data_IF_824359293564
#
_entry.id   IF_824359293564
#
_cell.length_a   1.000
_cell.length_b   1.000
_cell.length_c   1.000
_cell.angle_alpha   90.00
_cell.angle_beta   90.00
_cell.angle_gamma   90.00
#
_symmetry.space_group_name_H-M   'P 1'
#
loop_
_entity.id
_entity.type
_entity.pdbx_description
1 polymer ?
#
# COMPACT_ATOMS: atom_id res chain seq x y z
N UNK A 1 6.44 20.60 5.11
CA UNK A 1 6.83 20.08 4.19
C UNK A 1 6.41 19.33 3.10
N UNK A 2 6.24 19.83 1.85
CA UNK A 2 5.49 19.55 0.51
C UNK A 2 5.77 18.52 0.15
N UNK A 3 4.45 17.50 0.05
CA UNK A 3 4.92 16.12 -1.05
C UNK A 3 4.32 16.25 -2.36
N UNK A 4 4.91 16.08 -3.15
CA UNK A 4 5.03 16.42 -4.67
C UNK A 4 4.42 15.08 -5.06
N UNK A 5 3.51 15.32 -6.05
CA UNK A 5 3.20 14.04 -6.84
C UNK A 5 4.46 14.03 -7.98
N UNK A 6 5.10 12.85 -8.16
CA UNK A 6 5.87 12.63 -9.42
C UNK A 6 5.29 11.70 -10.19
N UNK A 7 5.17 12.51 -11.96
CA UNK A 7 4.70 11.71 -12.80
C UNK A 7 5.22 9.73 -12.96
N UNK A 8 4.28 9.43 -13.58
CA UNK A 8 4.54 8.00 -14.12
C UNK A 8 5.78 8.17 -14.88
N UNK A 9 6.89 7.05 -14.72
CA UNK A 9 7.96 7.20 -15.22
C UNK A 9 7.51 6.60 -16.68
N UNK A 10 8.47 7.19 -17.63
CA UNK A 10 8.41 7.55 -19.02
C UNK A 10 9.14 6.18 -20.06
N UNK A 11 8.30 5.49 -20.36
CA UNK A 11 8.90 4.59 -21.51
C UNK A 11 8.53 3.00 -21.38
N UNK A 12 7.21 2.68 -22.17
CA UNK A 12 7.29 1.21 -22.26
C UNK A 12 6.44 -0.21 -21.42
N UNK A 13 5.57 -0.65 -22.10
CA UNK A 13 4.45 -1.35 -20.58
C UNK A 13 3.96 -0.62 -19.60
N UNK A 14 2.69 0.01 -19.47
CA UNK A 14 2.47 -0.16 -18.47
C UNK A 14 3.02 0.54 -17.05
N UNK A 15 3.01 2.12 -17.43
CA UNK A 15 4.00 3.39 -16.30
C UNK A 15 3.11 2.91 -15.05
N UNK A 16 4.22 2.36 -14.16
CA UNK A 16 3.54 3.02 -12.58
C UNK A 16 2.68 3.81 -12.30
N UNK A 17 1.35 3.34 -11.39
CA UNK A 17 0.96 4.24 -11.06
C UNK A 17 1.01 5.51 -10.24
N UNK A 18 1.08 6.74 -10.69
CA UNK A 18 1.36 8.23 -10.05
C UNK A 18 1.39 7.53 -8.38
N UNK A 19 2.27 8.44 -7.95
CA UNK A 19 2.25 7.86 -6.01
C UNK A 19 3.40 9.19 -5.41
N UNK A 20 2.97 9.70 -4.58
CA UNK A 20 3.56 10.59 -3.89
C UNK A 20 4.32 10.05 -2.50
N UNK A 21 5.65 10.84 -2.35
CA UNK A 21 6.95 10.33 -2.00
C UNK A 21 7.32 11.31 -0.73
N UNK A 22 7.65 10.95 0.26
CA UNK A 22 8.48 11.65 1.11
C UNK A 22 10.20 11.77 1.46
N UNK A 23 10.55 13.04 0.89
CA UNK A 23 12.15 12.85 1.17
C UNK A 23 12.56 12.82 2.43
N UNK A 24 11.72 12.27 3.50
CA UNK A 24 12.12 12.09 4.46
C UNK A 24 12.57 10.93 5.39
N UNK A 25 12.56 9.73 3.84
CA UNK A 25 12.64 8.46 3.93
C UNK A 25 13.65 7.88 3.15
N UNK A 26 14.16 8.72 3.29
CA UNK A 26 15.79 8.18 3.11
C UNK A 26 16.23 7.34 2.23
N UNK A 27 15.50 7.48 0.75
CA UNK A 27 15.98 6.47 -0.29
C UNK A 27 15.16 4.93 -0.17
N UNK A 28 14.67 5.19 0.96
CA UNK A 28 13.51 3.47 1.35
C UNK A 28 12.20 3.70 -0.01
N UNK A 29 11.88 2.85 -0.56
CA UNK A 29 10.73 2.61 -1.47
C UNK A 29 9.62 2.44 -0.95
N UNK A 30 8.92 3.68 -1.11
CA UNK A 30 7.55 3.95 -0.35
C UNK A 30 6.68 4.73 -1.19
N UNK A 31 5.49 4.73 -0.85
CA UNK A 31 4.50 5.72 -1.97
C UNK A 31 3.15 5.75 -1.10
N UNK A 32 2.74 6.99 -1.78
CA UNK A 32 1.22 7.58 -1.47
C UNK A 32 0.27 7.08 -2.84
N UNK A 33 -0.23 6.20 -3.18
CA UNK A 33 -1.09 6.30 -4.45
C UNK A 33 -2.29 6.88 -4.43
N UNK A 34 -2.63 7.93 -5.25
CA UNK A 34 -3.81 8.18 -5.70
C UNK A 34 -4.73 7.23 -6.54
N UNK A 35 -5.99 8.15 -7.02
CA UNK A 35 -6.85 7.26 -7.38
C UNK A 35 -6.71 7.02 -9.25
N UNK A 36 -5.50 7.67 -9.41
CA UNK A 36 -4.77 7.25 -10.46
C UNK A 36 -4.35 6.20 -11.25
N UNK A 37 -4.11 5.84 -12.60
CA UNK A 37 -3.39 4.74 -13.11
C UNK A 37 -4.23 3.26 -12.94
N UNK A 38 -5.06 3.04 -12.86
CA UNK A 38 -5.83 2.15 -12.57
C UNK A 38 -6.64 1.44 -14.03
N UNK A 39 -7.76 0.64 -13.36
CA UNK A 39 -8.47 -0.26 -14.50
C UNK A 39 -9.78 -0.22 -14.21
N UNK A 40 -9.83 0.07 -13.07
CA UNK A 40 -11.35 0.28 -12.41
C UNK A 40 -12.08 1.37 -12.89
N UNK A 41 -13.54 1.17 -12.93
CA UNK A 41 -14.72 1.93 -13.90
C UNK A 41 -15.91 2.92 -12.56
N UNK A 42 -16.91 3.77 -13.11
CA UNK A 42 -17.35 4.08 -12.22
C UNK A 42 -17.16 4.82 -10.75
N UNK A 43 -17.69 4.60 -9.55
CA UNK A 43 -16.96 4.76 -8.89
C UNK A 43 -15.95 4.82 -8.11
N UNK A 44 -15.92 3.50 -8.21
CA UNK A 44 -14.23 2.67 -8.36
C UNK A 44 -13.00 3.60 -9.35
N UNK A 45 -13.28 4.05 -9.81
CA UNK A 45 -12.08 4.79 -11.10
C UNK A 45 -10.99 5.48 -10.43
N UNK A 46 -10.15 4.92 -10.58
CA UNK A 46 -9.29 4.01 -11.78
C UNK A 46 -8.32 2.68 -10.65
N UNK A 47 -7.79 3.30 -9.58
CA UNK A 47 -6.89 2.41 -8.96
C UNK A 47 -7.46 1.89 -8.01
N UNK A 48 -8.48 1.34 -7.47
CA UNK A 48 -9.17 0.91 -6.52
C UNK A 48 -8.18 -0.41 -6.40
N UNK A 49 -7.73 -0.32 -4.77
CA UNK A 49 -7.07 -1.77 -4.55
C UNK A 49 -8.00 -2.29 -3.10
N UNK A 50 -8.76 -2.14 -3.01
CA UNK A 50 -10.05 -2.48 -1.70
C UNK A 50 -10.35 -3.45 -2.08
N UNK A 51 -9.76 -4.67 -1.64
CA UNK A 51 -10.38 -6.28 -1.45
C UNK A 51 -11.78 -6.31 -1.28
N UNK A 52 -12.26 -5.92 0.10
CA UNK A 52 -13.47 -5.34 0.84
C UNK A 52 -14.20 -4.94 0.41
N UNK A 53 -14.50 -4.35 -1.52
CA UNK A 53 -14.88 -3.48 -1.99
C UNK A 53 -16.02 -4.11 -2.66
N UNK A 54 -17.13 -3.79 -3.15
CA UNK A 54 -17.87 -4.30 -4.64
C UNK A 54 -17.21 -3.79 -5.57
N UNK A 55 -16.48 -3.39 -6.03
CA UNK A 55 -16.09 -3.33 -7.27
C UNK A 55 -15.52 -5.18 -7.88
N UNK A 56 -15.24 -5.06 -9.30
CA UNK A 56 -14.38 -6.38 -9.71
C UNK A 56 -13.71 -6.93 -9.15
N UNK A 57 -13.82 -8.40 -8.68
CA UNK A 57 -12.39 -8.47 -8.22
C UNK A 57 -11.33 -8.67 -8.90
N UNK A 58 -11.51 -8.94 -10.34
CA UNK A 58 -10.46 -8.75 -11.61
C UNK A 58 -9.73 -7.68 -11.69
N UNK A 59 -10.90 -6.41 -11.46
CA UNK A 59 -10.13 -4.80 -11.34
C UNK A 59 -9.14 -4.80 -10.36
N UNK A 60 -9.50 -5.37 -9.47
CA UNK A 60 -9.00 -4.94 -7.90
C UNK A 60 -7.30 -6.01 -8.18
N UNK A 61 -7.34 -6.73 -8.36
CA UNK A 61 -6.30 -7.31 -8.67
C UNK A 61 -5.60 -7.47 -9.49
N UNK A 62 -6.03 -6.79 -10.64
CA UNK A 62 -4.71 -5.58 -11.29
C UNK A 62 -4.37 -4.59 -10.85
N UNK A 63 -4.91 -3.47 -10.26
CA UNK A 63 -4.78 -2.76 -9.94
C UNK A 63 -3.17 -3.08 -8.85
N UNK A 64 -3.70 -3.77 -7.85
CA UNK A 64 -2.81 -4.46 -6.83
C UNK A 64 -1.31 -4.65 -7.23
N UNK A 65 -1.52 -5.45 -8.38
CA UNK A 65 -0.77 -5.94 -9.50
C UNK A 65 0.38 -4.90 -9.96
N UNK A 66 -0.14 -3.90 -10.26
CA UNK A 66 0.02 -2.01 -10.89
C UNK A 66 0.94 -1.99 -9.68
N UNK A 67 0.32 -1.76 -8.33
CA UNK A 67 1.14 -1.39 -7.52
C UNK A 67 2.27 -1.96 -6.86
N UNK A 68 2.33 -3.26 -7.09
CA UNK A 68 3.90 -3.68 -6.29
C UNK A 68 4.59 -3.96 -7.87
N UNK A 69 3.84 -3.79 -8.94
CA UNK A 69 5.12 -3.45 -10.23
C UNK A 69 5.70 -2.34 -9.90
N UNK A 70 5.20 -0.86 -9.05
CA UNK A 70 5.97 0.06 -8.23
C UNK A 70 7.38 -0.13 -7.92
N UNK A 71 6.83 -1.40 -6.94
CA UNK A 71 7.72 -1.54 -5.77
C UNK A 71 9.04 -2.43 -6.32
N UNK A 72 8.58 -3.05 -7.84
CA UNK A 72 9.54 -4.23 -7.81
C UNK A 72 9.25 -5.48 -7.27
N UNK A 73 8.12 -5.76 -7.13
CA UNK A 73 7.75 -6.93 -6.00
C UNK A 73 6.44 -7.77 -6.84
N UNK A 74 6.36 -9.00 -6.83
CA UNK A 74 5.25 -9.73 -7.35
C UNK A 74 4.05 -9.33 -6.24
N UNK A 75 3.03 -9.33 -7.31
CA UNK A 75 1.24 -9.17 -6.46
C UNK A 75 1.62 -9.93 -5.40
N UNK A 76 1.71 -10.83 -4.95
CA UNK A 76 1.29 -11.61 -3.65
C UNK A 76 2.29 -11.27 -2.49
N UNK A 77 3.49 -10.45 -3.14
CA UNK A 77 4.27 -9.72 -1.87
C UNK A 77 4.16 -8.22 -1.44
N UNK A 78 2.85 -7.74 -2.26
CA UNK A 78 2.13 -6.56 -1.83
C UNK A 78 0.82 -6.84 -0.95
N UNK A 79 1.72 -7.12 0.61
CA UNK A 79 0.90 -7.29 1.67
C UNK A 79 0.31 -6.37 2.81
N UNK A 80 -1.16 -7.13 2.88
CA UNK A 80 -1.73 -5.78 3.71
C UNK A 80 -2.87 -6.98 4.73
N UNK A 81 -3.32 -6.46 5.52
CA UNK A 81 -4.28 -6.79 6.76
C UNK A 81 -5.87 -6.53 6.55
N UNK A 82 -6.55 -7.28 6.77
CA UNK A 82 -8.12 -7.22 6.98
C UNK A 82 -8.47 -5.95 8.09
N UNK A 83 -8.02 -4.66 8.14
CA UNK A 83 -8.39 -3.42 8.38
C UNK A 83 -9.88 -3.55 9.34
N UNK A 84 -9.82 -3.31 10.90
CA UNK A 84 -11.10 -3.15 11.67
C UNK A 84 -10.94 -2.14 11.90
N UNK A 85 -10.14 -1.02 12.15
CA UNK A 85 -10.21 0.31 13.26
C UNK A 85 -9.82 -0.52 14.42
N UNK A 86 -8.65 -1.09 14.29
CA UNK A 86 -7.74 -1.32 15.77
C UNK A 86 -6.96 -0.66 16.01
N UNK A 87 -5.96 -0.48 17.36
CA UNK A 87 -4.84 -0.43 17.87
C UNK A 87 -3.83 -1.08 17.20
N UNK A 88 -4.27 -2.64 16.39
CA UNK A 88 -3.56 -4.08 16.24
C UNK A 88 -2.41 -3.67 14.85
N UNK A 89 -1.32 -3.88 15.82
CA UNK A 89 -0.21 -4.04 14.49
C UNK A 89 0.18 -5.87 14.65
N UNK A 90 0.35 -6.19 13.62
CA UNK A 90 1.13 -7.79 13.40
C UNK A 90 2.62 -7.60 12.69
N UNK A 91 3.29 -8.09 12.56
CA UNK A 91 4.46 -8.39 12.23
C UNK A 91 4.41 -9.45 11.08
N UNK A 92 4.82 -9.39 9.96
CA UNK A 92 4.78 -9.99 8.58
C UNK A 92 6.28 -10.73 8.35
N UNK A 93 6.69 -11.88 7.94
CA UNK A 93 7.65 -11.63 7.77
C UNK A 93 7.85 -13.05 6.17
N UNK A 94 6.51 -13.03 5.38
CA UNK A 94 6.63 -13.52 3.83
C UNK A 94 4.84 -13.12 3.81
N UNK A 95 4.62 -13.59 2.19
CA UNK A 95 3.56 -13.53 2.06
C UNK A 95 2.38 -14.40 2.73
N UNK A 96 0.75 -13.55 2.94
CA UNK A 96 -0.11 -14.54 3.62
C UNK A 96 -0.35 -15.75 2.78
N UNK A 97 -0.27 -17.06 3.53
CA UNK A 97 -1.25 -18.11 3.32
C UNK A 97 -2.41 -18.22 4.11
N UNK A 98 -3.71 -18.18 3.34
CA UNK A 98 -4.86 -17.70 3.36
C UNK A 98 -5.24 -16.59 3.68
N UNK A 99 -6.46 -16.60 4.99
CA UNK A 99 -7.10 -15.45 5.35
C UNK A 99 -5.93 -14.71 5.40
N UNK A 100 -6.29 -13.30 5.59
CA UNK A 100 -5.29 -11.86 5.79
C UNK A 100 -5.56 -11.60 7.55
N UNK A 101 -4.93 -11.45 9.07
CA UNK A 101 -4.94 -10.75 9.39
C UNK A 101 -5.84 -9.79 10.36
N UNK A 102 -7.07 -9.70 10.70
CA UNK A 102 -7.75 -8.60 11.44
C UNK A 102 -6.42 -7.77 12.54
N UNK A 103 -6.24 -6.50 11.90
CA UNK A 103 -5.29 -6.18 12.24
C UNK A 103 -5.04 -4.37 11.38
N UNK A 104 -4.78 -3.33 12.01
CA UNK A 104 -4.72 -2.25 11.01
C UNK A 104 -3.07 -1.64 10.93
N UNK A 105 -2.37 -2.41 11.52
CA UNK A 105 -1.12 -2.08 10.99
C UNK A 105 0.03 -3.41 10.97
N UNK A 106 1.25 -3.20 9.86
CA UNK A 106 2.04 -4.30 9.18
C UNK A 106 3.15 -3.50 10.12
N UNK A 107 4.14 -4.31 10.69
CA UNK A 107 5.68 -4.21 10.61
C UNK A 107 6.61 -5.26 9.63
N UNK A 108 7.51 -5.10 9.36
CA UNK A 108 8.51 -6.38 9.07
C UNK A 108 10.33 -5.72 8.66
N UNK A 109 10.71 -6.68 9.06
CA UNK A 109 12.09 -6.66 8.47
C UNK A 109 12.79 -7.42 7.65
N UNK A 110 11.84 -8.54 6.33
CA UNK A 110 11.66 -9.36 5.43
C UNK A 110 11.89 -8.11 4.22
N UNK A 111 13.44 -7.82 3.82
CA UNK A 111 13.48 -8.07 2.27
C UNK A 111 12.70 -8.28 0.91
N UNK A 112 12.54 -7.26 0.01
CA UNK A 112 11.18 -7.98 -1.20
C UNK A 112 9.92 -7.90 -0.71
N UNK A 113 9.57 -7.97 0.67
CA UNK A 113 7.86 -7.87 1.02
C UNK A 113 7.90 -5.93 0.89
N UNK A 114 6.92 -5.55 0.32
CA UNK A 114 5.89 -4.48 0.48
C UNK A 114 5.26 -4.70 1.49
N UNK A 115 4.81 -3.64 2.26
CA UNK A 115 3.64 -4.52 3.10
C UNK A 115 2.76 -2.60 2.60
N UNK A 116 1.40 -2.95 2.85
CA UNK A 116 0.50 -1.65 2.53
C UNK A 116 -0.56 -1.45 3.73
N UNK A 117 -1.26 -0.47 3.71
CA UNK A 117 -2.77 -0.24 4.27
C UNK A 117 -3.75 0.31 3.58
N UNK A 118 -5.00 -0.06 3.68
CA UNK A 118 -5.76 0.82 2.09
C UNK A 118 -6.35 1.84 2.65
N UNK A 119 -6.65 3.10 2.28
CA UNK A 119 -7.37 4.14 3.04
C UNK A 119 -7.99 4.92 2.05
N UNK A 120 -9.23 5.55 2.59
CA UNK A 120 -10.27 6.59 1.69
C UNK A 120 -10.72 7.52 2.49
N UNK A 121 -10.04 8.68 3.48
CA UNK A 121 -9.87 9.39 4.40
C UNK A 121 -9.47 9.23 5.59
N UNK A 122 -9.26 8.31 5.94
CA UNK A 122 -8.29 8.10 7.42
C UNK A 122 -6.54 8.09 7.00
N UNK A 123 -6.31 8.82 8.10
CA UNK A 123 -4.68 8.78 8.09
C UNK A 123 -3.73 7.69 7.81
N UNK A 124 -3.14 7.40 6.41
CA UNK A 124 -2.07 6.48 6.51
C UNK A 124 -0.71 6.92 7.21
N UNK A 125 -0.21 5.91 7.96
CA UNK A 125 1.26 6.04 8.62
C UNK A 125 2.20 5.21 8.03
N UNK A 126 3.22 5.72 7.53
CA UNK A 126 4.51 5.18 7.60
C UNK A 126 5.65 5.43 8.38
N UNK A 127 5.99 3.80 8.79
CA UNK A 127 7.56 3.91 9.22
C UNK A 127 8.74 3.39 8.90
N UNK A 128 9.50 4.27 9.17
CA UNK A 128 10.92 3.28 8.78
C UNK A 128 12.37 3.70 9.99
N UNK A 129 13.31 2.87 10.01
CA UNK A 129 14.16 2.64 10.81
C UNK A 129 15.04 2.31 9.72
N UNK A 130 16.08 2.94 9.18
CA UNK A 130 16.85 2.60 8.45
C UNK A 130 18.49 1.73 9.04
N UNK A 131 18.77 2.50 9.83
CA UNK A 131 19.69 1.62 10.41
C UNK A 131 19.80 -0.07 11.15
N UNK A 132 18.34 -0.35 11.67
CA UNK A 132 18.08 -1.87 11.73
C UNK A 132 17.06 -2.22 10.71
N UNK A 133 16.85 -1.82 9.75
CA UNK A 133 16.55 -2.32 8.46
C UNK A 133 14.35 -2.75 8.66
N UNK A 134 13.82 -1.77 9.61
CA UNK A 134 12.51 -2.18 9.83
C UNK A 134 11.52 -0.91 9.00
N UNK A 135 10.50 -1.36 8.44
CA UNK A 135 9.45 -0.70 7.96
C UNK A 135 8.34 -1.01 8.65
N UNK A 136 7.49 -0.13 8.61
CA UNK A 136 6.24 -0.52 9.44
C UNK A 136 4.80 0.53 8.53
N UNK A 137 3.38 0.37 7.99
CA UNK A 137 2.83 0.94 7.70
C UNK A 137 1.40 0.62 8.47
N UNK A 138 0.62 1.87 8.73
CA UNK A 138 -0.46 1.90 9.82
C UNK A 138 -1.57 2.84 9.09
N UNK A 139 -3.14 2.25 9.61
CA UNK A 139 -4.44 2.52 9.25
C UNK A 139 -4.29 3.39 10.54
N UNK A 140 -4.66 4.79 10.46
CA UNK A 140 -4.94 5.77 11.50
C UNK A 140 -6.28 6.44 11.49
N UNK A 141 -7.79 5.22 11.48
CA UNK A 141 -8.87 5.57 11.58
C UNK A 141 -8.68 6.55 12.98
N UNK A 142 -10.10 7.06 13.21
CA UNK A 142 -10.09 8.04 14.42
C UNK A 142 -10.77 7.21 15.54
N UNK A 143 -11.24 5.52 15.33
CA UNK A 143 -11.01 4.71 16.67
C UNK A 143 -9.65 3.95 16.83
N UNK A 144 -8.74 3.95 16.11
CA UNK A 144 -7.61 3.05 15.82
C UNK A 144 -6.37 3.94 16.62
N UNK A 145 -6.58 5.75 16.34
CA UNK A 145 -5.55 6.75 17.08
C UNK A 145 -6.27 7.34 18.22
N UNK A 146 -7.17 6.96 18.53
CA UNK A 146 -7.43 7.29 20.24
C UNK A 146 -7.25 5.91 21.58
#
# INVERSE_FOLDING_TARGET
MPVEPQPAAAGGLLSAPPSSRAGVLGGVKHGFFGREGGVSSGIYASLNAGTGSKDDPANVLENRRRIAAAFGVERDHLCGVHQIHSPTAVFIDGPWVGERPHADALVTTTPNLAISILTADCTPILFVDADIKVIGAAHAGWRGAL
#
